data_IF_543957840414
#
_entry.id   IF_543957840414
#
_cell.length_a   1.000
_cell.length_b   1.000
_cell.length_c   1.000
_cell.angle_alpha   90.00
_cell.angle_beta   90.00
_cell.angle_gamma   90.00
#
_symmetry.space_group_name_H-M   'P 1'
#
loop_
_entity.id
_entity.type
_entity.pdbx_description
1 polymer ?
#
# COMPACT_ATOMS: atom_id res chain seq x y z
N UNK A 1 -1.53 -15.42 -4.75
CA UNK A 1 -1.69 -14.92 -3.64
C UNK A 1 -1.58 -13.09 -4.12
N UNK A 2 -2.35 -12.34 -4.21
CA UNK A 2 -2.85 -11.19 -4.36
C UNK A 2 -2.64 -10.06 -2.90
N UNK A 3 -1.71 -9.33 -3.24
CA UNK A 3 -0.55 -8.63 -2.19
C UNK A 3 -2.17 -7.70 -1.80
N UNK A 4 -2.63 -7.97 -0.71
CA UNK A 4 -3.48 -6.66 -0.17
C UNK A 4 -3.23 -5.87 0.78
N UNK A 5 -3.09 -4.33 0.60
CA UNK A 5 -2.92 -3.46 1.70
C UNK A 5 -4.60 -3.11 2.43
N UNK A 6 -3.97 -3.85 3.76
CA UNK A 6 -4.93 -3.31 4.92
C UNK A 6 -4.84 -1.97 5.58
N UNK A 7 -5.54 -1.37 5.79
CA UNK A 7 -5.25 0.20 7.03
C UNK A 7 -6.38 -0.65 8.19
N UNK A 8 -5.34 -1.12 9.30
CA UNK A 8 -5.92 -1.58 10.14
C UNK A 8 -5.88 -1.08 11.46
N UNK A 9 -7.01 -1.10 12.07
CA UNK A 9 -7.43 0.09 13.52
C UNK A 9 -5.71 0.11 14.27
N UNK A 10 -5.67 0.85 15.21
CA UNK A 10 -4.69 1.10 16.06
C UNK A 10 -4.66 -0.20 17.06
N UNK A 11 -4.22 -1.28 17.18
CA UNK A 11 -4.15 -2.06 18.02
C UNK A 11 -4.72 -3.51 16.86
N UNK A 12 -4.64 -3.57 16.03
CA UNK A 12 -4.64 -4.89 15.33
C UNK A 12 -3.57 -5.62 15.18
N UNK A 13 -3.64 -7.07 15.26
CA UNK A 13 -2.47 -7.60 14.92
C UNK A 13 -2.73 -8.55 13.60
N UNK A 14 -3.13 -8.06 12.72
CA UNK A 14 -3.10 -8.92 11.69
C UNK A 14 -2.44 -8.47 10.57
N UNK A 15 -1.96 -7.29 10.70
CA UNK A 15 -0.48 -6.56 9.77
C UNK A 15 0.01 -6.22 10.44
N UNK A 16 1.53 -5.79 10.06
CA UNK A 16 2.63 -5.31 10.41
C UNK A 16 2.73 -3.68 10.54
N UNK A 17 2.73 -3.10 11.85
CA UNK A 17 2.60 -1.62 11.82
C UNK A 17 3.84 -1.24 11.11
N UNK A 18 3.73 -0.15 9.97
CA UNK A 18 4.63 0.51 9.45
C UNK A 18 5.18 1.58 11.03
N UNK A 19 6.38 1.36 11.47
CA UNK A 19 7.00 1.87 12.54
C UNK A 19 7.52 3.95 11.92
N UNK A 20 7.62 3.57 10.80
CA UNK A 20 7.89 4.86 10.10
C UNK A 20 7.00 5.32 9.26
N UNK A 21 6.99 6.81 9.02
CA UNK A 21 5.84 7.38 7.87
C UNK A 21 6.15 6.87 6.83
N UNK A 22 5.11 6.79 6.14
CA UNK A 22 4.58 6.39 4.46
C UNK A 22 4.28 7.62 4.63
N UNK A 23 4.42 8.37 3.10
CA UNK A 23 4.29 9.28 2.22
C UNK A 23 2.93 8.84 1.29
N UNK A 24 2.18 9.74 1.10
CA UNK A 24 1.02 9.67 0.31
C UNK A 24 1.27 10.76 -0.48
N UNK A 25 1.74 10.57 -2.06
CA UNK A 25 2.03 11.22 -3.36
C UNK A 25 0.29 11.61 -3.91
N UNK A 26 -0.43 10.82 -3.98
CA UNK A 26 -1.60 11.16 -4.41
C UNK A 26 -2.67 10.14 -3.83
N UNK A 27 -3.78 10.44 -3.12
CA UNK A 27 -5.11 10.15 -3.29
C UNK A 27 -6.16 10.96 -3.20
N UNK A 28 -6.96 10.60 -4.18
CA UNK A 28 -7.78 11.06 -5.33
C UNK A 28 -8.90 10.06 -5.50
N UNK A 29 -9.99 9.89 -4.95
CA UNK A 29 -11.41 9.07 -4.64
C UNK A 29 -12.18 8.87 -5.56
N UNK A 30 -12.05 9.95 -6.45
CA UNK A 30 -12.69 10.33 -7.14
C UNK A 30 -12.02 10.21 -8.81
N UNK A 31 -11.34 10.72 -8.94
CA UNK A 31 -10.41 10.16 -10.05
C UNK A 31 -9.72 8.53 -10.06
N UNK A 32 -10.16 7.72 -8.42
CA UNK A 32 -9.77 6.56 -8.21
C UNK A 32 -8.09 6.19 -8.55
N UNK A 33 -7.47 7.05 -7.87
CA UNK A 33 -5.89 7.01 -7.77
C UNK A 33 -5.41 7.06 -6.34
N UNK A 34 -4.12 6.22 -6.20
CA UNK A 34 -3.49 6.02 -5.46
C UNK A 34 -2.43 5.94 -5.25
N UNK A 35 -1.52 6.96 -4.78
CA UNK A 35 0.03 6.81 -5.06
C UNK A 35 0.99 6.69 -3.17
N UNK A 36 1.33 5.71 -2.76
CA UNK A 36 1.68 5.23 -1.64
C UNK A 36 3.53 5.08 -1.76
N UNK A 37 4.10 5.71 -1.51
CA UNK A 37 5.76 5.28 -0.97
C UNK A 37 6.02 4.56 0.58
N UNK A 38 6.41 3.71 0.86
CA UNK A 38 7.05 3.19 1.62
C UNK A 38 8.60 3.31 1.38
N UNK A 39 9.08 4.04 2.32
CA UNK A 39 10.98 4.12 2.45
C UNK A 39 11.63 3.22 2.93
N UNK A 40 10.64 2.40 3.78
CA UNK A 40 11.83 2.05 4.45
C UNK A 40 11.94 2.12 5.86
N UNK A 41 13.45 1.72 6.55
CA UNK A 41 13.75 2.09 7.95
C UNK A 41 13.38 1.31 9.21
N UNK A 42 12.30 0.60 8.67
CA UNK A 42 12.05 -1.10 9.81
C UNK A 42 12.76 -2.28 9.34
N UNK A 43 13.03 -2.73 10.17
CA UNK A 43 13.11 -4.43 9.93
C UNK A 43 12.09 -5.18 9.66
N UNK A 44 10.92 -5.32 10.07
CA UNK A 44 9.87 -5.66 9.76
C UNK A 44 9.33 -5.55 8.95
N UNK A 45 9.35 -4.62 7.60
CA UNK A 45 8.80 -4.14 6.32
C UNK A 45 9.58 -3.58 5.34
N UNK A 46 10.06 -4.06 4.10
CA UNK A 46 11.00 -3.80 3.46
C UNK A 46 9.97 -2.76 2.38
N UNK A 47 11.24 -1.12 1.83
CA UNK A 47 10.61 -0.90 0.87
C UNK A 47 9.64 -0.71 0.06
N UNK A 48 8.67 -0.37 -0.08
CA UNK A 48 7.76 -0.25 -1.51
C UNK A 48 7.06 0.81 -1.82
N UNK A 49 6.48 0.62 -2.95
CA UNK A 49 5.53 1.79 -3.71
C UNK A 49 3.82 0.99 -3.61
N UNK A 50 3.28 1.92 -3.57
CA UNK A 50 2.10 1.13 -4.05
C UNK A 50 1.14 2.20 -4.94
N UNK A 51 0.75 1.96 -6.12
CA UNK A 51 0.24 2.55 -7.02
C UNK A 51 -1.08 1.76 -7.29
N UNK A 52 -2.53 2.50 -7.36
CA UNK A 52 -3.59 2.26 -7.60
C UNK A 52 -4.12 3.37 -8.55
N UNK A 53 -4.44 2.31 -9.92
CA UNK A 53 -5.26 3.71 -10.80
C UNK A 53 -6.54 2.42 -11.05
N UNK A 54 -7.72 3.40 -11.58
CA UNK A 54 -8.81 3.27 -11.05
C UNK A 54 -9.27 1.63 -10.12
N UNK A 55 -9.41 0.26 -10.63
CA UNK A 55 -9.64 -0.90 -10.19
C UNK A 55 -8.32 -1.71 -10.01
N UNK A 56 -7.09 -1.05 -10.36
CA UNK A 56 -5.81 -2.01 -10.23
C UNK A 56 -5.05 -1.32 -9.43
N UNK A 57 -4.48 -2.57 -8.55
CA UNK A 57 -3.00 -2.07 -7.31
C UNK A 57 -2.37 -2.87 -8.49
N UNK A 58 -0.83 -2.03 -8.37
CA UNK A 58 0.72 -2.59 -8.28
C UNK A 58 1.46 -2.14 -7.29
N UNK A 59 1.97 -3.15 -6.52
CA UNK A 59 2.91 -3.43 -5.52
C UNK A 59 4.24 -3.12 -6.28
N UNK A 60 4.82 -2.54 -6.08
CA UNK A 60 6.52 -2.95 -6.30
C UNK A 60 7.34 -2.57 -4.77
N UNK A 61 8.00 -4.01 -4.51
CA UNK A 61 8.35 -4.31 -3.17
C UNK A 61 9.86 -5.10 -3.58
N UNK A 62 11.04 -4.73 -3.55
CA UNK A 62 12.22 -5.24 -4.11
C UNK A 62 12.26 -5.29 -5.30
N UNK A 63 12.34 -4.92 -6.36
CA UNK A 63 12.08 -4.37 -7.66
C UNK A 63 11.07 -5.78 -7.91
N UNK A 64 10.51 -6.34 -7.38
CA UNK A 64 9.22 -6.98 -7.69
C UNK A 64 8.12 -6.43 -8.31
N UNK A 65 7.08 -6.46 -8.80
CA UNK A 65 6.18 -5.73 -9.39
C UNK A 65 5.24 -6.89 -8.95
N UNK A 66 3.81 -6.55 -8.69
CA UNK A 66 2.76 -7.51 -8.29
C UNK A 66 1.81 -6.39 -8.30
N UNK A 67 0.57 -7.35 -9.33
CA UNK A 67 -0.30 -6.62 -9.80
C UNK A 67 -1.61 -7.06 -8.92
N UNK A 68 -3.03 -6.61 -8.79
CA UNK A 68 -3.54 -7.07 -8.18
C UNK A 68 -5.02 -6.30 -8.60
N UNK A 69 -6.53 -6.20 -8.06
CA UNK A 69 -7.18 -5.83 -8.45
C UNK A 69 -6.99 -4.97 -7.08
N UNK A 70 -8.50 -4.25 -6.95
CA UNK A 70 -8.22 -3.36 -6.05
C UNK A 70 -9.96 -2.16 -6.04
N UNK A 71 -10.35 -2.49 -4.39
CA UNK A 71 -11.92 -2.11 -4.13
C UNK A 71 -11.73 -0.77 -3.87
N UNK A 72 -12.68 0.15 -3.74
CA UNK A 72 -12.42 1.45 -3.80
C UNK A 72 -13.47 1.48 -2.48
N UNK A 73 -14.67 0.62 -1.77
CA UNK A 73 -15.21 0.61 -1.84
C UNK A 73 -14.58 -0.34 -0.12
N UNK A 74 -15.34 1.18 0.79
CA UNK A 74 -14.75 0.29 2.14
C UNK A 74 -15.56 -0.47 3.36
#
# INVERSE_FOLDING_TARGET
MIASIHFYAPGDSKGVPLQNDFQVKTFDTKRRVLRLIYPGGDQDAPPFTLVVLANKSTLTIHGKRINSTFSWEM
#
